data_IF_690488365221
#
_entry.id   IF_690488365221
#
_cell.length_a   1.000
_cell.length_b   1.000
_cell.length_c   1.000
_cell.angle_alpha   90.00
_cell.angle_beta   90.00
_cell.angle_gamma   90.00
#
_symmetry.space_group_name_H-M   'P 1'
#
loop_
_entity.id
_entity.type
_entity.pdbx_description
1 polymer ?
#
# COMPACT_ATOMS: atom_id res chain seq x y z
N UNK A 1 -1.34 2.26 9.84
CA UNK A 1 -0.26 2.38 11.05
C UNK A 1 0.70 1.53 10.88
N UNK A 2 2.08 2.50 11.11
CA UNK A 2 3.67 2.16 11.07
C UNK A 2 3.55 1.57 11.31
N UNK A 3 4.74 0.47 11.41
CA UNK A 3 4.97 -0.75 12.32
C UNK A 3 6.28 -0.24 13.03
N UNK A 4 6.00 -0.76 14.45
CA UNK A 4 7.63 -0.50 15.26
C UNK A 4 8.55 -0.41 14.77
N UNK A 5 8.95 -1.82 14.16
CA UNK A 5 10.36 -2.05 13.64
C UNK A 5 9.84 -2.60 12.29
N UNK A 6 10.96 -2.09 11.17
CA UNK A 6 10.80 -2.31 9.91
C UNK A 6 12.19 -2.52 9.35
N UNK A 7 12.21 -4.46 9.41
CA UNK A 7 13.23 -5.00 8.84
C UNK A 7 13.35 -5.06 7.20
N UNK A 8 14.28 -4.45 6.57
CA UNK A 8 14.58 -4.21 5.11
C UNK A 8 16.20 -5.15 4.66
N UNK A 9 15.70 -5.76 3.23
CA UNK A 9 16.75 -6.21 2.77
C UNK A 9 16.69 -5.82 1.61
N UNK A 10 17.91 -5.56 0.84
CA UNK A 10 17.99 -5.60 -0.87
C UNK A 10 17.32 -6.61 -1.58
N UNK A 11 16.28 -6.50 -2.40
CA UNK A 11 15.21 -6.97 -2.81
C UNK A 11 13.86 -7.54 -2.35
N UNK A 12 13.51 -6.46 -1.29
CA UNK A 12 12.82 -6.99 -0.27
C UNK A 12 11.38 -6.09 -1.31
N UNK A 13 10.39 -6.45 -1.51
CA UNK A 13 8.99 -5.75 -2.13
C UNK A 13 8.47 -5.32 -1.26
N UNK A 14 8.18 -3.80 -1.56
CA UNK A 14 8.22 -2.56 -0.63
C UNK A 14 6.72 -1.96 -1.07
N UNK A 15 5.56 -0.97 -0.45
CA UNK A 15 4.78 -0.19 -0.81
C UNK A 15 5.25 0.98 0.40
N UNK A 16 4.77 2.17 -0.47
CA UNK A 16 4.95 3.62 -0.33
C UNK A 16 3.84 3.93 0.55
N UNK A 17 3.49 3.90 1.91
CA UNK A 17 2.59 4.27 2.59
C UNK A 17 1.79 5.85 2.62
N UNK A 18 2.74 6.98 2.05
CA UNK A 18 2.37 8.18 2.29
C UNK A 18 2.21 8.70 0.56
N UNK A 19 1.87 9.48 0.19
CA UNK A 19 1.65 10.42 -0.77
C UNK A 19 2.48 10.98 -1.34
N UNK A 20 4.00 10.93 -2.44
CA UNK A 20 4.92 11.56 -2.22
C UNK A 20 4.53 12.38 -3.93
N UNK A 21 4.20 13.68 -4.27
CA UNK A 21 3.63 13.73 -5.78
C UNK A 21 4.53 14.72 -6.53
N UNK A 22 5.71 15.42 -5.51
CA UNK A 22 6.77 15.41 -6.52
C UNK A 22 7.67 14.62 -7.20
N UNK A 23 7.47 13.07 -6.59
CA UNK A 23 7.88 12.13 -7.17
C UNK A 23 6.81 11.29 -8.03
N UNK A 24 5.77 11.42 -7.92
CA UNK A 24 4.61 11.56 -8.94
C UNK A 24 4.37 9.79 -8.23
N UNK A 25 4.84 9.29 -6.67
CA UNK A 25 3.88 8.43 -5.92
C UNK A 25 2.86 8.81 -5.00
N UNK A 26 1.96 7.76 -5.15
CA UNK A 26 0.82 7.86 -4.23
C UNK A 26 0.91 6.62 -3.19
N UNK A 27 0.10 6.90 -2.14
CA UNK A 27 -0.08 6.08 -1.12
C UNK A 27 -0.35 4.23 -2.03
N UNK A 28 0.09 3.10 -1.82
CA UNK A 28 0.58 2.42 -2.50
C UNK A 28 1.11 2.16 -3.71
N UNK A 29 2.13 2.57 -3.60
CA UNK A 29 2.81 2.64 -5.20
C UNK A 29 3.75 1.67 -4.37
N UNK A 30 4.42 0.59 -5.56
CA UNK A 30 5.11 -0.74 -5.24
C UNK A 30 6.45 -0.34 -5.63
N UNK A 31 7.83 -1.15 -4.86
CA UNK A 31 8.71 -1.03 -5.85
C UNK A 31 9.44 -2.12 -5.05
N UNK A 32 10.78 -2.58 -5.25
CA UNK A 32 11.66 -3.47 -4.64
C UNK A 32 12.49 -2.76 -4.39
N UNK A 33 13.23 -2.84 -3.05
CA UNK A 33 14.96 -1.91 -2.35
C UNK A 33 16.19 -2.66 -3.36
N UNK A 34 16.42 -1.58 -4.44
CA UNK A 34 17.94 -1.78 -4.51
C UNK A 34 18.81 -1.44 -4.00
N UNK A 35 18.96 -0.75 -2.69
CA UNK A 35 20.02 -0.58 -2.06
C UNK A 35 19.70 0.29 -0.70
N UNK A 36 20.77 0.29 0.15
CA UNK A 36 20.60 0.93 1.44
C UNK A 36 21.64 2.22 1.51
N UNK A 37 21.60 2.95 1.75
CA UNK A 37 22.66 4.21 2.24
C UNK A 37 22.07 5.53 3.70
N UNK A 38 23.70 5.84 4.47
CA UNK A 38 23.22 6.69 5.38
C UNK A 38 23.21 8.17 4.22
N UNK A 39 22.09 9.08 4.77
CA UNK A 39 22.31 10.45 4.64
C UNK A 39 21.61 11.28 5.32
N UNK A 40 22.31 12.47 5.63
CA UNK A 40 22.15 13.69 6.58
C UNK A 40 20.82 14.08 5.79
N UNK A 41 19.70 13.94 6.98
CA UNK A 41 18.12 14.67 6.73
C UNK A 41 18.14 16.13 6.99
N UNK A 42 18.24 16.42 6.17
CA UNK A 42 18.15 18.30 6.13
C UNK A 42 16.32 18.71 6.15
N UNK A 43 15.29 18.97 7.49
CA UNK A 43 14.40 18.63 7.30
C UNK A 43 13.58 20.43 6.25
N UNK A 44 14.54 21.34 6.08
CA UNK A 44 14.31 22.46 5.30
C UNK A 44 14.65 22.11 3.95
N UNK A 45 14.81 20.70 3.63
CA UNK A 45 15.82 20.78 2.42
C UNK A 45 14.68 19.65 1.69
N UNK A 46 13.47 19.08 1.79
CA UNK A 46 12.50 18.09 1.26
C UNK A 46 11.02 18.14 2.39
N UNK A 47 10.24 18.13 1.70
CA UNK A 47 8.75 18.66 2.31
C UNK A 47 8.18 16.88 3.00
N UNK A 48 8.70 16.23 2.23
CA UNK A 48 8.28 14.62 2.44
C UNK A 48 9.38 15.22 4.06
N UNK A 49 10.14 15.19 4.22
CA UNK A 49 11.25 15.65 5.73
C UNK A 49 10.95 16.24 6.70
N UNK A 50 10.04 16.94 6.42
CA UNK A 50 9.29 17.64 7.18
C UNK A 50 9.03 17.56 8.68
N UNK A 51 9.49 17.78 10.18
CA UNK A 51 9.21 17.71 11.30
C UNK A 51 10.08 16.00 11.83
N UNK A 52 11.15 16.08 10.46
CA UNK A 52 11.85 14.93 10.55
C UNK A 52 13.44 15.56 11.66
N UNK A 53 13.35 15.09 12.89
CA UNK A 53 14.88 15.97 13.14
C UNK A 53 15.83 15.97 12.28
N UNK A 54 16.75 16.76 12.40
CA UNK A 54 18.11 16.90 11.90
C UNK A 54 19.60 15.94 11.93
N UNK A 55 19.56 15.20 11.22
CA UNK A 55 20.52 13.82 11.54
C UNK A 55 21.13 13.02 10.23
N UNK A 56 21.57 11.96 10.97
CA UNK A 56 21.87 11.00 9.65
C UNK A 56 20.96 9.90 9.83
N UNK A 57 20.16 9.49 8.77
CA UNK A 57 19.40 8.39 8.55
C UNK A 57 19.15 7.59 7.54
N UNK A 58 19.72 6.34 7.74
CA UNK A 58 19.21 5.11 6.94
C UNK A 58 18.23 5.26 5.98
N UNK A 59 18.05 5.24 4.88
CA UNK A 59 17.66 5.57 3.45
C UNK A 59 17.39 4.41 2.48
N UNK A 60 16.74 4.33 2.23
CA UNK A 60 16.36 2.94 0.99
C UNK A 60 16.24 3.95 -0.45
N UNK A 61 17.05 3.28 -1.03
CA UNK A 61 16.91 3.25 -2.92
C UNK A 61 15.92 1.82 -3.10
N UNK A 62 14.88 2.60 -3.78
CA UNK A 62 13.56 1.88 -4.09
C UNK A 62 13.72 2.25 -5.19
N UNK A 63 13.28 0.94 -6.23
CA UNK A 63 12.42 0.72 -7.97
C UNK A 63 11.14 0.63 -7.89
N UNK A 64 10.51 1.72 -8.06
CA UNK A 64 9.09 1.75 -8.18
C UNK A 64 8.73 1.04 -9.59
N UNK A 65 7.57 0.31 -9.46
CA UNK A 65 6.51 0.10 -10.39
C UNK A 65 6.65 0.69 -12.06
N UNK A 66 6.60 2.23 -11.45
CA UNK A 66 6.33 3.37 -12.32
C UNK A 66 7.96 3.39 -13.37
N UNK A 67 9.16 2.56 -13.21
CA UNK A 67 10.20 2.29 -13.24
C UNK A 67 10.88 3.39 -12.70
N UNK A 68 10.54 4.75 -11.94
CA UNK A 68 11.22 5.47 -10.78
C UNK A 68 11.99 4.59 -9.98
N UNK A 69 13.10 5.36 -9.94
CA UNK A 69 14.34 4.79 -8.94
C UNK A 69 14.50 5.93 -7.99
N UNK A 70 13.70 5.81 -6.53
CA UNK A 70 13.75 7.02 -5.74
C UNK A 70 14.59 6.72 -4.51
N UNK A 71 15.57 7.50 -3.58
CA UNK A 71 15.97 7.30 -2.61
C UNK A 71 14.72 7.69 -1.40
N UNK A 72 14.36 7.08 -0.86
CA UNK A 72 13.11 6.72 0.33
C UNK A 72 13.84 6.97 1.70
N UNK A 73 13.52 8.77 2.08
CA UNK A 73 13.57 9.10 3.43
C UNK A 73 12.77 8.79 4.68
N UNK A 74 13.23 8.99 5.72
CA UNK A 74 12.61 8.90 6.87
C UNK A 74 11.20 9.94 6.74
N UNK A 75 10.16 10.11 6.91
CA UNK A 75 8.81 10.92 7.47
C UNK A 75 8.52 11.38 8.95
N UNK A 76 8.12 12.17 9.38
CA UNK A 76 7.38 12.41 10.41
C UNK A 76 5.99 12.86 10.22
N UNK A 77 5.56 11.53 11.07
CA UNK A 77 4.05 11.44 10.97
C UNK A 77 3.54 12.13 12.74
N UNK A 78 2.26 13.57 12.73
CA UNK A 78 1.84 13.88 14.12
C UNK A 78 0.62 13.75 14.07
N UNK A 79 0.36 13.57 15.61
CA UNK A 79 -1.21 13.04 15.73
C UNK A 79 -1.20 13.48 16.72
N UNK A 80 -2.39 14.65 17.19
CA UNK A 80 -2.56 15.86 18.44
C UNK A 80 -3.74 14.19 18.91
N UNK A 81 -3.53 14.83 20.49
CA UNK A 81 -3.77 14.16 21.64
C UNK A 81 -4.41 15.06 22.54
N UNK A 82 -5.58 15.03 22.86
CA UNK A 82 -6.12 15.91 24.25
C UNK A 82 -4.80 15.72 25.23
N UNK A 83 -4.41 16.82 25.39
CA UNK A 83 -2.75 16.86 26.31
C UNK A 83 -1.68 16.74 25.60
N UNK A 84 -1.27 16.56 24.17
CA UNK A 84 -0.37 16.78 23.93
C UNK A 84 -0.02 16.24 22.48
N UNK A 85 1.26 16.32 21.53
CA UNK A 85 1.56 15.91 20.35
C UNK A 85 1.91 14.43 20.36
N UNK A 86 2.15 13.23 19.61
CA UNK A 86 3.35 11.90 19.59
C UNK A 86 3.42 12.26 17.95
N UNK A 87 4.79 12.41 17.59
CA UNK A 87 5.53 11.87 16.40
C UNK A 87 5.75 10.97 16.49
N UNK A 88 6.16 10.49 14.98
CA UNK A 88 6.72 9.53 14.66
C UNK A 88 7.60 9.30 13.40
N UNK A 89 8.94 8.87 13.48
CA UNK A 89 9.84 9.63 12.41
C UNK A 89 9.93 7.99 11.82
N UNK A 90 10.03 7.83 10.63
CA UNK A 90 9.81 6.20 10.14
C UNK A 90 10.07 6.42 8.61
N UNK A 91 10.51 5.48 7.82
CA UNK A 91 10.77 5.24 6.41
C UNK A 91 9.38 4.72 6.21
N UNK A 92 8.64 6.00 5.35
CA UNK A 92 7.07 5.73 4.53
C UNK A 92 6.90 4.55 3.85
N UNK A 93 7.36 3.24 4.47
CA UNK A 93 7.44 1.98 3.61
C UNK A 93 7.05 0.78 4.52
N UNK A 94 6.76 0.07 3.63
CA UNK A 94 5.73 -1.30 4.46
C UNK A 94 6.61 -2.40 3.68
N UNK A 95 6.43 -3.62 3.82
CA UNK A 95 6.44 -4.66 3.19
C UNK A 95 5.06 -5.10 2.42
N UNK A 96 5.44 -5.78 1.46
CA UNK A 96 4.50 -5.66 0.20
C UNK A 96 4.38 -7.30 -0.54
N UNK A 97 4.62 -8.23 -0.01
CA UNK A 97 4.84 -9.30 -0.49
C UNK A 97 3.22 -9.74 -0.16
N UNK A 98 2.44 -10.00 0.66
CA UNK A 98 1.11 -9.50 1.08
C UNK A 98 0.22 -8.32 1.51
N UNK A 99 -1.09 -8.84 0.89
CA UNK A 99 -1.55 -7.68 1.11
C UNK A 99 -2.81 -7.80 1.46
N UNK A 100 -3.71 -7.57 2.92
CA UNK A 100 -5.17 -7.80 2.65
C UNK A 100 -5.82 -6.47 1.56
N UNK A 101 -7.11 -7.76 1.21
CA UNK A 101 -7.71 -7.24 0.03
C UNK A 101 -8.20 -5.64 0.58
N UNK A 102 -8.88 -5.96 1.84
CA UNK A 102 -9.44 -3.88 2.12
C UNK A 102 -7.91 -3.24 2.20
N UNK A 103 -6.75 -3.31 1.94
CA UNK A 103 -5.71 -2.36 2.10
C UNK A 103 -5.06 -2.56 0.48
N UNK A 104 -5.51 -3.38 -0.79
CA UNK A 104 -5.39 -3.08 -1.69
C UNK A 104 -6.69 -2.22 -2.82
N UNK A 105 -7.95 -2.36 -1.81
CA UNK A 105 -9.49 -1.04 -2.28
C UNK A 105 -8.24 -0.12 -2.89
N UNK A 106 -9.38 0.74 -3.88
CA UNK A 106 -8.51 1.90 -4.26
C UNK A 106 -6.89 1.51 -5.34
N UNK A 107 -6.45 0.32 -5.24
CA UNK A 107 -5.25 -0.04 -5.72
C UNK A 107 -5.29 -0.28 -7.27
N UNK A 108 -4.42 -0.28 -8.49
CA UNK A 108 -4.50 -1.24 -9.28
C UNK A 108 -3.24 -1.40 -9.46
N UNK A 109 -3.58 -3.13 -9.58
CA UNK A 109 -2.04 -4.00 -9.75
C UNK A 109 -2.04 -5.02 -10.89
N UNK A 110 -1.08 -4.79 -11.58
CA UNK A 110 -0.50 -5.49 -12.73
C UNK A 110 -0.12 -6.98 -12.63
N UNK A 111 0.38 -7.24 -11.57
CA UNK A 111 0.28 -8.84 -11.14
C UNK A 111 -0.41 -8.75 -9.63
N UNK A 112 -0.88 -9.94 -9.41
CA UNK A 112 -1.46 -10.44 -8.17
C UNK A 112 -1.42 -12.21 -8.02
N UNK A 113 -1.26 -12.66 -7.02
CA UNK A 113 -1.89 -14.14 -6.81
C UNK A 113 -2.76 -13.64 -5.63
N UNK A 114 -4.14 -13.90 -5.80
CA UNK A 114 -4.89 -14.22 -4.84
C UNK A 114 -5.27 -15.20 -3.78
N UNK A 115 -5.47 -15.53 -2.97
CA UNK A 115 -5.95 -16.29 -2.20
C UNK A 115 -7.69 -16.12 -1.50
N UNK A 116 -8.79 -16.50 -2.34
CA UNK A 116 -10.00 -16.36 -1.90
C UNK A 116 -10.58 -17.20 -1.35
N UNK A 117 -10.46 -18.32 -0.90
CA UNK A 117 -11.14 -19.26 -0.22
C UNK A 117 -11.99 -18.89 1.02
N UNK A 118 -11.27 -17.95 1.84
CA UNK A 118 -11.82 -17.51 3.16
C UNK A 118 -12.44 -15.87 3.06
N UNK A 119 -12.95 -15.86 1.54
CA UNK A 119 -13.54 -14.29 1.55
C UNK A 119 -14.86 -14.09 2.16
N UNK A 120 -14.95 -13.55 3.62
CA UNK A 120 -16.26 -13.94 4.15
C UNK A 120 -17.08 -12.57 3.87
N UNK A 121 -17.03 -11.57 3.34
CA UNK A 121 -17.62 -10.39 2.76
C UNK A 121 -18.19 -10.04 1.72
N UNK A 122 -19.48 -9.92 1.87
CA UNK A 122 -20.01 -9.70 0.51
C UNK A 122 -19.07 -8.31 -0.10
N UNK A 123 -19.24 -8.81 -1.68
CA UNK A 123 -18.12 -7.75 -2.55
C UNK A 123 -16.22 -8.19 -2.34
N UNK A 124 -15.99 -8.61 -1.20
CA UNK A 124 -14.84 -8.79 -1.04
C UNK A 124 -14.06 -9.19 -2.19
N UNK A 125 -14.52 -10.60 -3.02
CA UNK A 125 -14.06 -11.63 -3.50
C UNK A 125 -13.99 -10.37 -4.81
N UNK A 126 -15.02 -9.71 -5.37
CA UNK A 126 -15.00 -8.80 -6.46
C UNK A 126 -14.38 -7.67 -6.23
N UNK A 127 -13.82 -7.13 -4.99
CA UNK A 127 -12.55 -6.17 -4.68
C UNK A 127 -11.64 -6.61 -5.21
N UNK A 128 -11.02 -7.71 -4.75
CA UNK A 128 -9.77 -8.25 -4.76
C UNK A 128 -9.99 -8.60 -6.56
N UNK A 129 -10.57 -9.43 -7.10
CA UNK A 129 -10.44 -9.49 -8.36
C UNK A 129 -10.20 -8.46 -9.71
N UNK A 130 -11.14 -7.14 -8.94
CA UNK A 130 -11.44 -5.83 -9.92
C UNK A 130 -9.93 -5.20 -9.25
N UNK A 131 -9.00 -5.31 -8.48
CA UNK A 131 -7.66 -4.73 -8.97
C UNK A 131 -6.79 -5.03 -10.02
N UNK A 132 -6.43 -6.12 -10.11
CA UNK A 132 -5.59 -6.78 -11.19
C UNK A 132 -6.16 -6.31 -12.68
N UNK A 133 -5.34 -5.64 -13.38
CA UNK A 133 -5.72 -5.16 -14.66
C UNK A 133 -5.99 -5.84 -15.86
N UNK A 134 -5.39 -7.26 -15.75
CA UNK A 134 -5.42 -8.10 -17.01
C UNK A 134 -5.37 -9.48 -16.15
N UNK A 135 -6.15 -10.09 -16.50
CA UNK A 135 -6.55 -11.75 -16.31
C UNK A 135 -5.07 -12.75 -16.33
N UNK A 136 -4.23 -11.81 -17.34
CA UNK A 136 -3.20 -12.98 -17.68
C UNK A 136 -1.81 -12.57 -16.32
N UNK A 137 -2.59 -11.19 -15.43
CA UNK A 137 -1.66 -10.80 -14.24
C UNK A 137 -2.28 -11.82 -12.80
N UNK A 138 -3.54 -12.50 -13.44
CA UNK A 138 -4.21 -12.67 -12.24
C UNK A 138 -3.93 -14.36 -12.09
N UNK A 139 -3.30 -14.59 -10.61
CA UNK A 139 -3.10 -15.87 -10.36
C UNK A 139 -4.30 -16.19 -9.05
N UNK A 140 -4.84 -17.47 -9.09
CA UNK A 140 -6.00 -17.57 -7.71
C UNK A 140 -5.25 -18.97 -7.18
N UNK A 141 -4.75 -18.83 -6.30
CA UNK A 141 -4.53 -19.94 -4.70
C UNK A 141 -5.39 -20.43 -4.07
N UNK A 142 -5.45 -21.61 -3.90
CA UNK A 142 -6.20 -22.03 -2.97
C UNK A 142 -7.28 -23.08 -3.98
N UNK A 143 -8.73 -23.21 -2.93
CA UNK A 143 -9.50 -24.25 -3.43
C UNK A 143 -10.16 -23.48 -4.89
N UNK A 144 -10.94 -24.03 -5.49
CA UNK A 144 -11.57 -23.49 -6.38
C UNK A 144 -12.75 -22.82 -5.82
N UNK A 145 -12.82 -20.96 -6.45
CA UNK A 145 -13.97 -20.29 -6.22
C UNK A 145 -15.24 -20.60 -7.20
N UNK A 146 -15.86 -20.87 -6.04
CA UNK A 146 -17.34 -21.78 -5.80
C UNK A 146 -18.12 -19.61 -5.64
N UNK A 147 -19.51 -20.38 -6.00
CA UNK A 147 -20.61 -19.22 -5.63
C UNK A 147 -21.23 -18.67 -4.35
N UNK A 148 -20.70 -19.58 -3.42
CA UNK A 148 -20.20 -19.63 -1.95
C UNK A 148 -19.35 -18.09 -0.85
N UNK A 149 -18.24 -18.05 -2.87
CA UNK A 149 -17.81 -17.12 -2.34
C UNK A 149 -17.63 -15.70 -2.83
N UNK A 150 -18.48 -16.01 -3.73
CA UNK A 150 -18.71 -14.46 -4.94
C UNK A 150 -20.39 -14.10 -4.63
N UNK A 151 -20.67 -13.35 -3.11
CA UNK A 151 -21.68 -12.74 -2.62
C UNK A 151 -21.68 -11.32 -2.89
N UNK A 152 -23.26 -11.16 -3.50
CA UNK A 152 -23.46 -9.40 -2.95
C UNK A 152 -24.61 -9.71 -1.89
N UNK A 153 -24.69 -7.87 -1.74
CA UNK A 153 -25.95 -7.85 -0.13
C UNK A 153 -26.48 -7.74 -0.76
N UNK A 154 -28.11 -8.48 -0.62
CA UNK A 154 -29.21 -8.30 -1.17
C UNK A 154 -29.88 -6.77 -1.37
N UNK A 155 -29.94 -5.86 -0.64
CA UNK A 155 -30.24 -4.66 -0.28
C UNK A 155 -29.30 -3.99 -1.32
N UNK A 156 -27.80 -4.32 -1.73
CA UNK A 156 -27.59 -3.42 -2.31
C UNK A 156 -27.89 -3.55 -3.61
N UNK A 157 -28.36 -5.19 -4.09
CA UNK A 157 -28.85 -5.50 -5.54
C UNK A 157 -30.11 -4.56 -5.12
N UNK A 158 -30.88 -3.94 -4.62
CA UNK A 158 -32.47 -3.76 -4.72
C UNK A 158 -31.87 -2.38 -4.99
N UNK A 159 -31.24 -2.04 -4.33
CA UNK A 159 -30.57 -0.52 -4.48
C UNK A 159 -30.13 -0.46 -5.75
N UNK A 160 -29.70 -0.90 -6.05
CA UNK A 160 -29.26 -0.53 -8.26
C UNK A 160 -30.13 -0.97 -8.79
N UNK A 161 -31.04 -1.60 -8.61
CA UNK A 161 -32.46 -1.70 -9.57
C UNK A 161 -33.36 -0.93 -9.12
N UNK A 162 -33.46 -0.43 -8.01
CA UNK A 162 -34.26 0.97 -8.14
C UNK A 162 -33.93 2.05 -8.84
N UNK A 163 -32.42 1.85 -9.78
CA UNK A 163 -32.04 2.87 -10.39
C UNK A 163 -31.66 2.74 -11.94
N UNK A 164 -32.25 1.51 -12.67
CA UNK A 164 -32.60 0.58 -14.04
C UNK A 164 -31.60 0.42 -14.01
N UNK A 165 -30.33 -0.38 -13.12
CA UNK A 165 -29.44 -1.11 -13.64
C UNK A 165 -30.08 -2.37 -13.34
N UNK A 166 -29.44 -3.78 -14.24
CA UNK A 166 -29.74 -5.30 -14.71
C UNK A 166 -30.21 -5.63 -13.53
#
# INVERSE_FOLDING_TARGET
KAARHLDLKVGAQVMLTKNWPEQELVNGSRGVVVSFDRRRVDPSADRLSFGVPPGEYGCALVRFDSGRTVVVKPVSTFQALDGGALARTQLPLKLAWALTVHKSQGMTLSRCELLLEDAFAHGQAYVALSRVTSLAGLWLSGGAITQAVVKAHPAVIEFYRAFGGV
#
